data_IF_277146214647
#
_entry.id   IF_277146214647
#
_cell.length_a   1.000
_cell.length_b   1.000
_cell.length_c   1.000
_cell.angle_alpha   90.00
_cell.angle_beta   90.00
_cell.angle_gamma   90.00
#
_symmetry.space_group_name_H-M   'P 1'
#
loop_
_entity.id
_entity.type
_entity.pdbx_description
1 polymer ?
#
# COMPACT_ATOMS: atom_id res chain seq x y z
N UNK A 1 51.28 -5.02 23.85
CA UNK A 1 51.61 -4.73 22.55
C UNK A 1 50.65 -5.58 21.54
N UNK A 2 50.65 -6.65 20.91
CA UNK A 2 49.60 -7.17 20.61
C UNK A 2 48.14 -7.39 20.71
N UNK A 3 47.88 -7.29 22.30
CA UNK A 3 46.16 -7.20 22.67
C UNK A 3 45.71 -6.28 22.43
N UNK A 4 46.36 -5.04 22.64
CA UNK A 4 45.85 -3.48 22.32
C UNK A 4 45.96 -3.26 20.86
N UNK A 5 46.46 -3.98 19.94
CA UNK A 5 47.05 -3.58 18.54
C UNK A 5 45.69 -4.14 18.30
N UNK A 6 45.04 -5.78 19.05
CA UNK A 6 43.78 -6.02 18.25
C UNK A 6 42.75 -5.51 18.84
N UNK A 7 42.23 -5.08 20.03
CA UNK A 7 41.74 -3.94 20.08
C UNK A 7 41.24 -3.23 19.40
N UNK A 8 41.96 -1.85 19.06
CA UNK A 8 42.51 -0.77 18.25
C UNK A 8 41.41 -1.74 17.00
N UNK A 9 42.38 -2.63 16.66
CA UNK A 9 41.18 -3.03 15.00
C UNK A 9 40.05 -3.22 15.08
N UNK A 10 39.89 -3.65 15.70
CA UNK A 10 38.51 -4.41 16.25
C UNK A 10 37.40 -2.87 16.42
N UNK A 11 37.91 -2.35 17.11
CA UNK A 11 37.30 -0.76 17.40
C UNK A 11 37.01 -0.12 15.59
N UNK A 12 38.11 0.26 15.61
CA UNK A 12 38.27 0.68 14.04
C UNK A 12 37.20 -0.17 13.02
N UNK A 13 36.98 -1.75 12.94
CA UNK A 13 36.08 -2.45 12.29
C UNK A 13 34.51 -1.89 13.11
N UNK A 14 34.35 -1.75 13.86
CA UNK A 14 33.17 -1.57 14.28
C UNK A 14 32.77 0.20 14.12
N UNK A 15 33.75 0.71 13.97
CA UNK A 15 33.27 2.31 13.43
C UNK A 15 32.85 2.19 12.11
N UNK A 16 33.71 1.93 11.58
CA UNK A 16 33.39 1.63 9.76
C UNK A 16 32.15 0.74 9.67
N UNK A 17 32.00 0.01 10.40
CA UNK A 17 30.64 -0.65 10.66
C UNK A 17 29.52 0.06 10.80
N UNK A 18 29.60 1.23 11.67
CA UNK A 18 28.52 2.15 12.38
C UNK A 18 28.62 3.40 10.74
N UNK A 19 29.45 3.70 10.73
CA UNK A 19 29.69 4.73 9.25
C UNK A 19 29.00 4.14 8.15
N UNK A 20 29.52 3.01 7.82
CA UNK A 20 28.40 2.33 6.57
C UNK A 20 26.74 2.30 7.14
N UNK A 21 26.37 1.57 8.10
CA UNK A 21 25.34 1.51 8.80
C UNK A 21 24.42 3.22 8.72
N UNK A 22 25.01 4.08 9.23
CA UNK A 22 24.39 5.55 8.84
C UNK A 22 24.55 6.13 7.49
N UNK A 23 24.94 6.02 6.93
CA UNK A 23 25.11 5.89 5.35
C UNK A 23 23.89 5.44 4.24
N UNK A 24 23.86 4.29 4.76
CA UNK A 24 22.54 3.24 4.88
C UNK A 24 21.15 3.45 5.01
N UNK A 25 21.17 4.29 5.84
CA UNK A 25 20.18 4.94 6.55
C UNK A 25 19.79 6.00 5.90
N UNK A 26 20.67 7.16 5.79
CA UNK A 26 20.92 7.99 4.97
C UNK A 26 19.68 8.04 3.54
N UNK A 27 20.62 7.21 3.06
CA UNK A 27 19.88 6.54 1.85
C UNK A 27 18.67 6.30 1.90
N UNK A 28 18.11 5.55 2.91
CA UNK A 28 17.00 5.18 3.06
C UNK A 28 16.26 6.48 3.22
N UNK A 29 16.27 7.30 4.16
CA UNK A 29 15.33 8.48 4.31
C UNK A 29 15.19 9.34 3.28
N UNK A 30 16.20 9.45 2.92
CA UNK A 30 16.28 10.59 1.06
C UNK A 30 15.42 9.76 0.07
N UNK A 31 15.38 8.59 0.02
CA UNK A 31 14.71 7.58 -0.95
C UNK A 31 12.94 7.73 -0.42
N UNK A 32 12.96 7.58 1.06
CA UNK A 32 11.02 7.98 1.43
C UNK A 32 10.79 9.64 1.45
N UNK A 33 11.75 10.08 1.44
CA UNK A 33 11.16 11.59 1.54
C UNK A 33 11.17 12.02 0.30
N UNK A 34 11.40 11.36 -0.97
CA UNK A 34 11.32 11.73 -2.69
C UNK A 34 10.04 10.68 -2.90
N UNK A 35 10.18 10.07 -2.11
CA UNK A 35 9.13 8.99 -3.19
C UNK A 35 7.94 8.74 -2.29
N UNK A 36 8.02 8.34 -0.67
CA UNK A 36 7.45 8.04 0.56
C UNK A 36 7.37 6.99 0.46
N UNK A 37 6.26 5.44 1.22
CA UNK A 37 6.35 4.19 1.14
C UNK A 37 6.10 3.52 0.09
N UNK A 38 6.30 2.25 0.15
CA UNK A 38 5.49 1.54 -0.55
C UNK A 38 4.33 0.86 0.24
N UNK A 39 3.92 0.94 1.35
CA UNK A 39 2.81 0.53 2.66
C UNK A 39 1.99 1.53 1.77
N UNK A 40 1.87 2.99 2.09
CA UNK A 40 1.22 3.89 1.39
C UNK A 40 0.83 4.10 0.36
N UNK A 41 1.90 3.35 -0.76
CA UNK A 41 1.29 3.15 -2.49
C UNK A 41 0.13 2.12 -2.63
N UNK A 42 0.51 1.11 -1.63
CA UNK A 42 -0.49 0.02 -1.98
C UNK A 42 -1.99 0.46 -0.93
N UNK A 43 -1.91 1.28 -0.36
CA UNK A 43 -2.62 1.50 0.35
C UNK A 43 -3.83 2.51 -0.10
N UNK A 44 -2.94 3.84 -1.28
CA UNK A 44 -3.93 4.50 -2.22
C UNK A 44 -4.54 3.81 -3.09
N UNK A 45 -4.20 2.37 -3.41
CA UNK A 45 -5.06 1.37 -4.63
C UNK A 45 -6.05 1.87 -4.78
N UNK A 46 -6.72 1.02 -5.54
CA UNK A 46 -8.54 1.25 -5.44
C UNK A 46 -9.24 0.54 -4.82
N UNK A 47 -8.75 -1.13 -4.49
CA UNK A 47 -9.15 -2.20 -3.90
C UNK A 47 -8.88 -1.74 -2.29
N UNK A 48 -7.73 -1.09 -1.77
CA UNK A 48 -7.78 -0.89 -0.89
C UNK A 48 -8.69 0.23 -0.04
N UNK A 49 -9.18 1.62 -0.63
CA UNK A 49 -9.78 1.92 -0.56
C UNK A 49 -11.21 1.44 -0.85
N UNK A 50 -11.68 0.61 -1.24
CA UNK A 50 -13.01 0.69 -1.40
C UNK A 50 -12.99 -0.37 -0.10
N UNK A 51 -11.82 -1.12 0.34
CA UNK A 51 -12.66 -2.30 1.33
C UNK A 51 -12.42 -1.42 2.81
N UNK A 52 -11.66 -0.13 2.65
CA UNK A 52 -11.44 0.22 3.99
C UNK A 52 -12.73 0.98 4.47
N UNK A 53 -13.40 1.81 2.66
CA UNK A 53 -14.57 2.16 2.52
C UNK A 53 -15.81 1.33 3.40
N UNK A 54 -15.73 0.35 2.88
CA UNK A 54 -16.54 -1.14 3.43
C UNK A 54 -16.56 -1.08 4.77
N UNK A 55 -15.31 -1.46 5.52
CA UNK A 55 -15.47 -1.71 6.97
C UNK A 55 -16.10 -0.44 7.96
N UNK A 56 -15.72 0.93 7.14
CA UNK A 56 -16.02 1.95 8.08
C UNK A 56 -17.36 2.48 7.46
N UNK A 57 -18.29 2.15 6.77
CA UNK A 57 -19.59 2.60 6.37
C UNK A 57 -20.82 1.30 6.99
N UNK A 58 -20.05 0.50 7.04
CA UNK A 58 -21.26 -0.91 7.05
C UNK A 58 -21.47 -0.79 8.17
N UNK A 59 -20.61 -0.46 9.34
CA UNK A 59 -21.50 -0.65 11.14
C UNK A 59 -22.74 0.05 11.50
N UNK A 60 -23.18 1.13 10.80
CA UNK A 60 -24.33 1.80 10.70
C UNK A 60 -25.46 2.10 9.29
N UNK A 61 -26.62 1.80 9.68
CA UNK A 61 -27.67 1.68 8.98
C UNK A 61 -27.32 2.80 7.53
N UNK A 62 -27.28 4.37 8.15
CA UNK A 62 -26.98 4.92 7.73
C UNK A 62 -26.05 5.30 6.58
N UNK A 63 -24.72 4.73 6.91
CA UNK A 63 -23.31 4.49 6.23
C UNK A 63 -23.64 3.41 5.44
N UNK A 64 -24.36 2.67 5.40
CA UNK A 64 -24.80 1.46 4.65
C UNK A 64 -25.34 1.70 3.75
N UNK A 65 -26.64 2.83 3.88
CA UNK A 65 -27.12 3.31 2.66
C UNK A 65 -26.11 4.05 1.72
N UNK A 66 -26.13 4.84 2.13
CA UNK A 66 -24.98 5.63 1.39
C UNK A 66 -23.80 4.92 1.07
N UNK A 67 -23.60 3.82 1.29
CA UNK A 67 -22.04 3.22 0.66
C UNK A 67 -22.06 3.34 -0.70
N UNK A 68 -23.11 3.00 -2.05
CA UNK A 68 -23.14 3.20 -2.97
C UNK A 68 -22.54 4.51 -3.84
N UNK A 69 -22.75 5.45 -2.86
CA UNK A 69 -22.64 6.75 -3.24
C UNK A 69 -21.21 7.56 -2.82
N UNK A 70 -20.86 6.58 -1.71
CA UNK A 70 -19.69 6.93 -0.88
C UNK A 70 -18.45 5.74 -2.17
N UNK A 71 -18.97 4.80 -2.36
CA UNK A 71 -17.77 3.77 -3.29
C UNK A 71 -17.76 4.70 -4.61
N UNK A 72 -19.34 5.38 -5.05
CA UNK A 72 -19.24 5.83 -6.71
C UNK A 72 -17.77 7.53 -6.47
N UNK A 73 -18.01 7.92 -5.72
CA UNK A 73 -16.96 9.44 -4.77
C UNK A 73 -15.54 8.55 -5.05
N UNK A 74 -15.43 7.80 -4.28
CA UNK A 74 -14.12 7.08 -4.43
C UNK A 74 -13.19 6.30 -5.65
N UNK A 75 -14.44 6.00 -6.49
CA UNK A 75 -13.77 5.23 -7.92
C UNK A 75 -13.71 6.52 -9.01
N UNK A 76 -14.53 7.56 -8.75
CA UNK A 76 -14.31 8.83 -9.60
C UNK A 76 -13.15 9.83 -8.70
N UNK A 77 -13.21 10.14 -7.89
CA UNK A 77 -11.81 10.50 -7.31
C UNK A 77 -10.58 9.82 -7.73
N UNK A 78 -10.06 8.46 -7.23
CA UNK A 78 -9.40 7.78 -7.75
C UNK A 78 -9.29 7.59 -9.28
N UNK A 79 -10.05 7.83 -10.02
CA UNK A 79 -9.73 7.99 -11.54
C UNK A 79 -9.11 9.36 -12.13
N UNK A 80 -9.90 10.49 -11.17
CA UNK A 80 -9.22 11.87 -10.94
C UNK A 80 -7.98 11.99 -11.30
N UNK A 81 -7.62 11.23 -9.82
CA UNK A 81 -5.97 11.57 -9.41
C UNK A 81 -5.33 10.84 -10.34
N UNK A 82 -5.61 9.74 -11.00
CA UNK A 82 -4.68 8.82 -12.10
C UNK A 82 -4.30 9.69 -12.89
N UNK A 83 -5.98 10.56 -13.82
CA UNK A 83 -5.31 11.42 -14.90
C UNK A 83 -4.10 12.39 -14.52
N UNK A 84 -4.80 12.90 -13.43
CA UNK A 84 -3.61 14.16 -12.60
C UNK A 84 -2.26 13.77 -12.60
N UNK A 85 -1.60 12.46 -12.19
CA UNK A 85 -0.64 11.85 -11.94
C UNK A 85 0.14 11.65 -13.22
N UNK A 86 -1.24 11.04 -14.29
CA UNK A 86 -0.04 10.86 -15.74
C UNK A 86 0.01 12.38 -16.33
N UNK A 87 -0.89 12.72 -16.23
CA UNK A 87 -0.23 14.46 -16.71
C UNK A 87 0.67 15.23 -16.25
N UNK A 88 1.28 14.77 -14.59
CA UNK A 88 1.92 15.36 -14.63
C UNK A 88 3.13 15.17 -15.02
N UNK A 89 3.47 13.46 -14.91
CA UNK A 89 4.85 12.77 -15.81
C UNK A 89 4.54 13.07 -16.87
N UNK A 90 3.70 13.20 -17.93
CA UNK A 90 3.72 13.60 -19.20
C UNK A 90 4.58 14.61 -19.46
N UNK A 91 4.66 15.83 -18.01
CA UNK A 91 4.81 17.34 -18.22
C UNK A 91 6.23 17.48 -18.03
N UNK A 92 6.78 16.27 -16.90
CA UNK A 92 7.83 16.41 -16.21
C UNK A 92 7.93 14.68 -15.93
N UNK A 93 8.82 13.87 -16.39
CA UNK A 93 9.52 12.53 -16.40
C UNK A 93 9.65 12.45 -15.36
N UNK A 94 10.68 13.29 -14.52
CA UNK A 94 11.18 12.84 -13.18
C UNK A 94 10.44 12.63 -12.24
N UNK A 95 9.21 13.03 -12.51
CA UNK A 95 7.99 12.63 -11.21
C UNK A 95 7.46 11.38 -11.27
N UNK A 96 8.14 10.33 -11.92
CA UNK A 96 7.49 9.64 -11.89
C UNK A 96 7.93 8.49 -11.03
N UNK A 97 6.94 8.44 -10.13
CA UNK A 97 7.02 7.43 -9.03
C UNK A 97 7.99 5.79 -9.49
N UNK A 98 8.98 5.70 -9.05
CA UNK A 98 9.51 4.31 -8.95
C UNK A 98 8.77 3.38 -9.04
N UNK A 99 9.18 1.74 -9.63
CA UNK A 99 8.29 0.43 -9.88
C UNK A 99 8.32 0.32 -8.24
N UNK A 100 7.62 -0.70 -7.82
CA UNK A 100 6.90 -0.74 -6.08
C UNK A 100 7.77 -1.34 -5.71
N UNK A 101 8.49 -2.41 -6.33
CA UNK A 101 9.86 -3.47 -6.14
C UNK A 101 11.16 -3.05 -5.68
N UNK A 102 11.21 -1.64 -6.08
CA UNK A 102 11.84 -0.82 -5.92
C UNK A 102 12.30 0.08 -4.50
N UNK A 103 11.36 -0.07 -3.87
CA UNK A 103 11.33 -0.03 -2.76
C UNK A 103 11.83 -0.41 -1.09
N UNK A 104 12.37 0.08 -0.31
CA UNK A 104 12.35 -0.62 0.61
C UNK A 104 11.65 -1.29 1.72
N UNK A 105 10.56 -0.60 1.64
CA UNK A 105 9.29 -1.32 2.27
C UNK A 105 8.77 -2.34 1.31
N UNK A 106 9.12 -2.92 0.32
CA UNK A 106 8.09 -3.21 -0.57
C UNK A 106 7.89 -4.86 0.00
N UNK A 107 8.62 -5.94 0.96
CA UNK A 107 8.09 -6.90 1.25
C UNK A 107 6.75 -6.65 2.07
N UNK A 108 7.08 -5.82 3.46
CA UNK A 108 5.95 -4.94 4.08
C UNK A 108 4.70 -4.70 3.25
N UNK A 109 5.06 -4.02 2.48
CA UNK A 109 3.86 -3.63 1.19
C UNK A 109 3.11 -4.52 0.66
N UNK A 110 3.81 -5.96 0.53
CA UNK A 110 3.38 -6.87 0.15
C UNK A 110 2.40 -7.94 0.94
N UNK A 111 2.07 -7.42 2.49
CA UNK A 111 1.49 -8.23 3.03
C UNK A 111 -0.14 -7.46 3.46
N UNK A 112 0.24 -6.28 2.80
CA UNK A 112 -0.98 -4.85 2.96
C UNK A 112 -1.80 -5.48 1.83
N UNK A 113 -1.24 -6.14 0.45
CA UNK A 113 -2.39 -6.83 -0.58
C UNK A 113 -2.69 -7.97 0.33
N UNK A 114 -1.90 -9.24 1.25
CA UNK A 114 -2.70 -10.18 2.23
C UNK A 114 -3.84 -9.60 2.96
N UNK A 115 -3.43 -8.21 3.36
CA UNK A 115 -4.83 -8.01 4.19
C UNK A 115 -6.39 -8.22 3.90
N UNK A 116 -6.98 -8.37 5.09
CA UNK A 116 -8.72 -8.36 4.73
C UNK A 116 -9.48 -7.13 4.01
N UNK A 117 -8.55 -5.51 4.08
CA UNK A 117 -9.24 -4.58 3.64
C UNK A 117 -9.12 -4.44 2.47
N UNK A 118 -7.78 -4.85 2.04
CA UNK A 118 -7.40 -5.24 0.30
C UNK A 118 -8.21 -6.02 -0.41
N UNK A 119 -8.28 -7.75 0.19
CA UNK A 119 -8.91 -8.43 -0.69
C UNK A 119 -10.41 -8.53 -0.56
N UNK A 120 -10.86 -7.60 0.56
CA UNK A 120 -12.33 -7.33 0.52
C UNK A 120 -12.70 -5.97 -0.63
N UNK A 121 -11.69 -5.16 -0.72
CA UNK A 121 -12.36 -4.40 -2.21
C UNK A 121 -11.75 -4.42 -3.26
N UNK A 122 -10.48 -5.77 -3.42
CA UNK A 122 -10.72 -6.97 -4.72
C UNK A 122 -11.68 -7.55 -4.93
N UNK A 123 -12.26 -7.61 -4.08
CA UNK A 123 -13.86 -8.95 -4.05
C UNK A 123 -15.07 -8.16 -4.42
N UNK A 124 -15.28 -6.82 -4.28
CA UNK A 124 -15.95 -6.05 -4.68
C UNK A 124 -15.67 -4.99 -6.16
N UNK A 125 -14.54 -5.22 -6.34
CA UNK A 125 -14.47 -4.58 -7.82
C UNK A 125 -14.83 -6.34 -8.75
N UNK A 126 -14.35 -7.18 -8.24
CA UNK A 126 -14.56 -8.72 -9.19
C UNK A 126 -16.26 -9.08 -9.22
N UNK A 127 -16.47 -8.83 -8.16
CA UNK A 127 -18.67 -8.56 -7.73
C UNK A 127 -18.94 -7.57 -9.00
N UNK A 128 -18.14 -6.12 -8.94
CA UNK A 128 -18.94 -5.11 -9.91
C UNK A 128 -18.43 -5.55 -11.80
N UNK A 129 -17.43 -6.31 -11.46
CA UNK A 129 -17.78 -6.71 -12.69
C UNK A 129 -18.72 -7.76 -13.48
N UNK A 130 -18.46 -8.81 -12.72
CA UNK A 130 -19.87 -9.80 -12.90
C UNK A 130 -21.07 -9.53 -12.17
N UNK A 131 -21.57 -8.29 -12.09
CA UNK A 131 -22.72 -7.70 -11.41
C UNK A 131 -23.77 -8.63 -12.16
N UNK A 132 -24.10 -8.53 -13.42
CA UNK A 132 -25.00 -9.62 -14.50
C UNK A 132 -25.04 -10.75 -14.04
N UNK A 133 -24.44 -11.36 -13.56
CA UNK A 133 -24.60 -13.13 -13.15
C UNK A 133 -24.48 -13.03 -11.35
N UNK A 134 -24.74 -12.17 -11.00
CA UNK A 134 -25.67 -12.29 -9.72
C UNK A 134 -24.38 -11.75 -8.68
N UNK A 135 -22.79 -11.40 -9.24
CA UNK A 135 -21.81 -10.88 -8.37
C UNK A 135 -21.77 -10.41 -7.42
N UNK A 136 -22.96 -9.23 -7.20
CA UNK A 136 -23.22 -8.68 -5.76
C UNK A 136 -23.52 -9.99 -4.74
N UNK A 137 -24.44 -10.15 -5.24
CA UNK A 137 -25.36 -11.50 -3.86
C UNK A 137 -23.94 -12.83 -3.88
N UNK A 138 -23.37 -12.89 -4.33
CA UNK A 138 -22.21 -13.63 -4.01
C UNK A 138 -21.21 -13.08 -3.40
N UNK A 139 -21.08 -11.71 -3.64
CA UNK A 139 -20.08 -11.14 -2.83
C UNK A 139 -20.54 -10.76 -1.12
N UNK A 140 -21.37 -10.72 -1.28
CA UNK A 140 -22.13 -10.39 -0.05
C UNK A 140 -22.27 -12.26 0.76
N UNK A 141 -23.04 -12.79 0.18
CA UNK A 141 -23.33 -13.85 0.89
C UNK A 141 -21.80 -14.81 1.58
N UNK A 142 -21.19 -14.65 -0.04
CA UNK A 142 -20.11 -15.82 0.40
C UNK A 142 -18.38 -15.42 0.76
N UNK A 143 -18.55 -14.43 -0.50
CA UNK A 143 -16.92 -13.88 -0.68
C UNK A 143 -16.62 -13.51 0.95
N UNK A 144 -17.24 -12.32 1.64
CA UNK A 144 -17.08 -12.04 2.47
C UNK A 144 -17.06 -12.46 3.46
N UNK A 145 -17.78 -14.00 3.78
CA UNK A 145 -17.35 -14.90 4.96
C UNK A 145 -16.59 -15.66 4.54
N UNK A 146 -15.83 -16.04 3.56
CA UNK A 146 -14.67 -16.54 3.48
C UNK A 146 -13.67 -15.50 3.51
N UNK A 147 -13.60 -14.24 3.17
CA UNK A 147 -12.68 -13.60 3.66
C UNK A 147 -12.23 -13.51 5.65
N UNK A 148 -13.23 -13.56 5.75
CA UNK A 148 -13.16 -13.19 7.62
C UNK A 148 -13.02 -14.61 7.85
N UNK A 149 -12.96 -16.09 7.22
CA UNK A 149 -12.58 -16.89 7.42
C UNK A 149 -10.81 -17.53 7.87
N UNK A 150 -10.59 -16.70 6.38
CA UNK A 150 -8.76 -16.96 6.03
C UNK A 150 -7.85 -15.51 6.73
N UNK A 151 -8.60 -14.71 7.09
CA UNK A 151 -8.01 -13.05 8.15
C UNK A 151 -8.14 -14.23 9.66
#
# INVERSE_FOLDING_TARGET
>A
ILQQTNQIHNLNTTLENKNQLLITKENLLNFQNNYGKAKTRVQNQLSYKLGQALILNSKSVLGFLSLPFIILSIIISHKQEQKAYKFKVKKNPNLALPPLETYPDYNEALKEKECFTYKLGEALIQASKNWYGGGYIKFWLIDIQNLKRKN
#
